data_IF_781855255846
#
_entry.id   IF_781855255846
#
_cell.length_a   1.000
_cell.length_b   1.000
_cell.length_c   1.000
_cell.angle_alpha   90.00
_cell.angle_beta   90.00
_cell.angle_gamma   90.00
#
_symmetry.space_group_name_H-M   'P 1'
#
loop_
_entity.id
_entity.type
_entity.pdbx_description
1 polymer ?
#
# COMPACT_ATOMS: atom_id res chain seq x y z
N UNK A 1 -0.68 23.28 -3.67
CA UNK A 1 0.12 21.94 -4.02
C UNK A 1 -1.03 21.06 -4.62
N UNK A 2 -0.63 20.75 -5.74
CA UNK A 2 -0.86 19.99 -6.98
C UNK A 2 -0.41 18.58 -6.46
N UNK A 3 -1.37 17.58 -6.39
CA UNK A 3 -1.90 16.17 -5.91
C UNK A 3 -1.30 15.25 -7.12
N UNK A 4 -0.42 13.98 -7.47
CA UNK A 4 -0.35 13.79 -9.09
C UNK A 4 -0.39 12.18 -8.49
N UNK A 5 -0.56 11.44 -9.58
CA UNK A 5 -0.23 10.16 -9.89
C UNK A 5 0.77 9.68 -10.96
N UNK A 6 1.96 8.95 -10.71
CA UNK A 6 2.56 8.96 -11.55
C UNK A 6 2.38 6.69 -12.09
N UNK A 7 1.55 6.62 -13.43
CA UNK A 7 1.64 5.60 -14.07
C UNK A 7 2.52 5.14 -14.93
N UNK A 8 2.55 3.67 -15.09
CA UNK A 8 3.55 3.27 -16.13
C UNK A 8 4.81 3.34 -15.94
N UNK A 9 5.55 3.60 -14.64
CA UNK A 9 6.65 4.21 -14.25
C UNK A 9 7.73 2.69 -13.86
N UNK A 10 8.91 2.78 -14.50
CA UNK A 10 9.81 1.85 -13.57
C UNK A 10 10.97 3.09 -12.80
N UNK A 11 11.43 3.97 -13.68
CA UNK A 11 12.27 4.86 -13.17
C UNK A 11 12.13 6.18 -12.99
N UNK A 12 11.53 6.86 -11.77
CA UNK A 12 11.16 8.41 -11.59
C UNK A 12 12.03 9.49 -12.40
N UNK A 13 13.29 9.34 -13.29
CA UNK A 13 13.83 10.31 -13.74
C UNK A 13 13.79 9.91 -15.13
N UNK A 14 14.26 8.79 -15.77
CA UNK A 14 14.42 8.57 -17.23
C UNK A 14 12.74 8.60 -18.07
N UNK A 15 12.79 9.23 -19.16
CA UNK A 15 11.67 8.55 -20.04
C UNK A 15 11.29 7.34 -20.45
N UNK A 16 9.74 7.25 -20.02
CA UNK A 16 9.76 5.86 -20.32
C UNK A 16 8.20 6.21 -21.12
N UNK A 17 7.89 5.05 -22.41
CA UNK A 17 7.11 5.62 -23.54
C UNK A 17 5.37 5.21 -22.79
N UNK A 18 5.32 4.95 -21.82
CA UNK A 18 3.73 4.60 -20.88
C UNK A 18 3.79 5.19 -20.09
N UNK A 19 4.95 6.15 -19.55
CA UNK A 19 4.58 6.43 -18.15
C UNK A 19 4.11 8.07 -18.31
N UNK A 20 3.10 8.16 -17.21
CA UNK A 20 2.40 9.35 -17.72
C UNK A 20 1.72 9.94 -15.95
N UNK A 21 1.81 11.22 -16.00
CA UNK A 21 1.61 12.32 -14.69
C UNK A 21 0.15 12.14 -14.58
N UNK A 22 -0.80 11.63 -14.16
CA UNK A 22 -2.24 12.28 -14.18
C UNK A 22 -2.70 13.17 -12.96
N UNK A 23 -3.60 14.03 -12.91
CA UNK A 23 -3.70 14.93 -11.97
C UNK A 23 -4.66 14.40 -11.27
N UNK A 24 -5.13 14.40 -9.51
CA UNK A 24 -5.76 14.23 -8.75
C UNK A 24 -7.07 15.00 -8.18
N UNK A 25 -8.56 14.43 -9.20
CA UNK A 25 -9.78 15.21 -9.04
C UNK A 25 -9.93 15.27 -7.33
N UNK A 26 -10.14 14.43 -6.25
CA UNK A 26 -10.34 14.10 -5.19
C UNK A 26 -9.33 13.21 -4.34
N UNK A 27 -8.88 13.63 -2.85
CA UNK A 27 -8.64 13.07 -2.27
C UNK A 27 -9.61 12.37 -1.00
N UNK A 28 -9.53 10.87 -1.03
CA UNK A 28 -11.09 10.62 -0.26
C UNK A 28 -9.83 10.01 1.18
N UNK A 29 -9.73 10.22 2.05
CA UNK A 29 -9.39 9.52 3.06
C UNK A 29 -10.36 8.52 3.67
N UNK A 30 -9.74 7.48 4.62
CA UNK A 30 -11.11 6.93 5.48
C UNK A 30 -11.51 7.63 6.41
N UNK A 31 -12.85 7.78 6.45
CA UNK A 31 -13.66 8.74 7.66
C UNK A 31 -12.60 8.40 9.14
N UNK A 32 -12.37 7.27 9.28
CA UNK A 32 -11.72 6.61 10.74
C UNK A 32 -9.98 6.79 10.68
N UNK A 33 -9.49 7.33 9.94
CA UNK A 33 -8.16 6.99 9.94
C UNK A 33 -7.62 8.70 10.61
N UNK A 34 -6.76 8.44 10.91
CA UNK A 34 -5.99 9.56 12.15
C UNK A 34 -4.81 9.76 12.15
N UNK A 35 -3.72 10.81 12.53
CA UNK A 35 -2.61 10.87 12.24
C UNK A 35 -1.74 10.52 13.08
N UNK A 36 -2.60 9.87 14.24
CA UNK A 36 -1.82 10.11 15.44
C UNK A 36 -1.28 8.18 15.56
N UNK A 37 -2.27 7.82 14.68
CA UNK A 37 -2.13 5.76 14.94
C UNK A 37 -2.56 5.47 13.32
N UNK A 38 -1.90 4.04 12.95
CA UNK A 38 -2.05 3.50 11.91
C UNK A 38 -3.27 3.07 11.43
N UNK A 39 -4.58 2.95 12.70
CA UNK A 39 -5.67 2.35 12.31
C UNK A 39 -6.21 3.06 11.10
N UNK A 40 -7.29 1.74 10.39
CA UNK A 40 -7.60 2.53 8.84
C UNK A 40 -6.82 3.61 8.22
N UNK A 41 -5.68 3.22 8.17
CA UNK A 41 -4.92 3.80 7.20
C UNK A 41 -4.74 3.83 6.04
N UNK A 42 -5.91 4.39 5.08
CA UNK A 42 -6.14 4.05 3.49
C UNK A 42 -6.75 5.76 2.78
N UNK A 43 -6.35 5.67 1.58
CA UNK A 43 -6.46 6.96 0.79
C UNK A 43 -7.22 6.12 -0.28
N UNK A 44 -8.21 6.55 -0.86
CA UNK A 44 -8.47 7.03 -2.32
C UNK A 44 -8.13 8.06 -3.01
N UNK A 45 -7.37 7.62 -4.17
CA UNK A 45 -6.75 9.09 -5.02
C UNK A 45 -8.13 8.80 -6.52
N UNK A 46 -8.85 9.53 -6.86
CA UNK A 46 -9.52 9.67 -7.85
C UNK A 46 -8.77 10.46 -8.88
N UNK A 47 -8.58 10.07 -10.25
CA UNK A 47 -7.56 10.74 -11.26
C UNK A 47 -8.97 12.03 -11.86
N UNK A 48 -8.27 13.01 -12.69
CA UNK A 48 -9.41 13.69 -13.49
C UNK A 48 -9.15 13.07 -14.43
N UNK A 49 -8.97 11.77 -15.09
CA UNK A 49 -9.36 11.71 -16.29
C UNK A 49 -8.78 9.85 -16.20
N UNK A 50 -9.61 9.62 -16.77
CA UNK A 50 -9.46 7.17 -16.80
C UNK A 50 -7.68 7.30 -17.51
N UNK A 51 -7.10 6.51 -16.47
CA UNK A 51 -5.94 5.83 -16.88
C UNK A 51 -5.95 4.99 -17.93
N UNK A 52 -5.17 4.95 -19.02
CA UNK A 52 -4.95 4.73 -20.34
C UNK A 52 -4.49 3.19 -20.16
N UNK A 53 -5.19 1.68 -20.10
CA UNK A 53 -4.80 0.75 -19.92
C UNK A 53 -3.62 0.37 -20.89
N UNK A 54 -2.76 -0.34 -20.67
CA UNK A 54 -1.98 -0.97 -21.32
C UNK A 54 -0.69 -2.28 -20.86
N UNK A 55 0.45 -2.76 -21.56
CA UNK A 55 1.06 -3.80 -20.94
C UNK A 55 2.18 -3.16 -19.44
N UNK A 56 1.97 -2.06 -19.40
CA UNK A 56 2.76 -1.44 -18.49
C UNK A 56 1.58 -0.41 -17.19
N UNK A 57 0.11 -0.34 -17.80
CA UNK A 57 -0.82 0.32 -16.86
C UNK A 57 -1.84 -0.97 -16.73
N UNK A 58 -2.14 -1.27 -15.72
CA UNK A 58 -2.85 -2.47 -15.61
C UNK A 58 -3.65 -2.16 -14.00
N UNK A 59 -5.11 -2.74 -13.80
CA UNK A 59 -5.61 -3.23 -12.33
C UNK A 59 -5.60 -4.21 -11.66
N UNK A 60 -4.65 -4.15 -10.54
CA UNK A 60 -4.44 -5.28 -9.57
C UNK A 60 -6.13 -5.38 -8.90
N UNK A 61 -6.10 -6.67 -8.91
CA UNK A 61 -7.26 -7.54 -8.24
C UNK A 61 -6.97 -7.28 -7.16
N UNK A 62 -7.67 -6.95 -5.86
CA UNK A 62 -7.38 -6.83 -4.39
C UNK A 62 -8.55 -7.67 -3.47
N UNK A 63 -8.52 -8.53 -2.50
CA UNK A 63 -9.03 -9.52 -1.88
C UNK A 63 -10.14 -8.61 -1.67
N UNK A 64 -11.36 -9.44 -1.79
CA UNK A 64 -12.53 -8.88 -1.22
C UNK A 64 -13.30 -9.80 0.01
N UNK A 65 -12.98 -10.97 -0.02
CA UNK A 65 -13.21 -11.63 0.99
C UNK A 65 -12.16 -11.45 2.23
N UNK A 66 -13.15 -11.51 3.25
CA UNK A 66 -12.38 -10.94 4.70
C UNK A 66 -11.42 -12.27 5.53
N UNK A 67 -10.42 -12.40 5.12
CA UNK A 67 -10.04 -13.44 5.86
C UNK A 67 -8.09 -13.38 5.75
N UNK A 68 -7.55 -13.89 7.02
CA UNK A 68 -6.34 -13.73 7.32
C UNK A 68 -5.56 -14.56 6.75
N UNK A 69 -4.29 -13.82 5.66
CA UNK A 69 -3.41 -14.26 4.91
C UNK A 69 -2.96 -15.54 5.88
N UNK A 70 -2.02 -16.83 5.48
CA UNK A 70 -1.78 -17.54 6.35
C UNK A 70 -0.54 -17.43 6.54
N UNK A 71 0.34 -17.55 7.74
CA UNK A 71 1.17 -17.26 8.16
C UNK A 71 2.54 -18.25 7.37
N UNK A 72 3.44 -17.74 6.62
CA UNK A 72 4.45 -18.11 6.11
C UNK A 72 4.34 -18.10 4.15
N UNK A 73 2.84 -17.59 3.97
CA UNK A 73 2.84 -16.89 2.83
C UNK A 73 3.77 -16.00 2.43
N UNK A 74 4.34 -16.05 1.46
CA UNK A 74 5.28 -15.10 0.53
C UNK A 74 4.77 -14.33 -0.11
N UNK A 75 4.95 -12.64 0.12
CA UNK A 75 3.74 -12.09 -0.54
C UNK A 75 5.14 -10.63 -1.32
N UNK A 76 4.82 -10.23 -2.31
CA UNK A 76 5.63 -9.34 -2.87
C UNK A 76 5.27 -7.63 -2.33
N UNK A 77 6.87 -6.99 -1.98
CA UNK A 77 5.49 -5.73 -1.71
C UNK A 77 7.27 -4.78 -2.84
N UNK A 78 6.42 -3.84 -3.29
CA UNK A 78 7.33 -3.01 -4.11
C UNK A 78 7.37 -1.70 -4.24
N UNK A 79 8.31 -0.79 -4.58
CA UNK A 79 8.02 0.56 -3.90
C UNK A 79 9.41 1.52 -4.19
N UNK A 80 9.45 2.95 -4.19
CA UNK A 80 10.47 3.58 -4.46
C UNK A 80 11.10 4.24 -3.34
N UNK A 81 10.61 3.68 -2.07
CA UNK A 81 11.32 4.20 -0.71
C UNK A 81 12.55 3.80 -0.36
N UNK A 82 13.35 4.28 0.92
CA UNK A 82 14.78 4.45 1.13
C UNK A 82 15.25 3.09 0.61
N UNK A 83 16.33 2.97 0.59
CA UNK A 83 16.98 1.84 0.47
C UNK A 83 18.71 0.95 1.22
N UNK A 84 18.59 1.92 1.97
CA UNK A 84 19.73 2.39 2.52
C UNK A 84 19.22 3.12 4.43
N UNK A 85 20.11 2.54 5.41
CA UNK A 85 19.74 3.60 6.30
C UNK A 85 19.86 4.89 6.57
N UNK A 86 20.46 5.14 5.70
CA UNK A 86 21.17 6.59 5.41
C UNK A 86 20.48 7.16 4.32
N UNK A 87 19.10 6.79 4.19
CA UNK A 87 18.25 7.64 3.25
C UNK A 87 18.19 7.37 1.99
N UNK A 88 19.32 6.77 1.28
CA UNK A 88 19.51 6.81 -0.27
C UNK A 88 17.73 6.72 -0.87
N UNK A 89 17.47 7.08 -1.50
CA UNK A 89 16.01 6.89 -2.44
C UNK A 89 16.54 6.63 -4.19
N UNK A 90 16.30 5.38 -4.53
CA UNK A 90 16.26 4.61 -5.81
C UNK A 90 15.16 5.88 -7.04
N UNK A 91 16.20 5.96 -8.29
CA UNK A 91 15.21 6.07 -8.99
C UNK A 91 14.64 4.82 -9.51
N UNK A 92 14.89 3.52 -9.80
CA UNK A 92 14.04 2.73 -10.19
C UNK A 92 13.38 2.13 -9.42
N UNK A 93 12.04 1.41 -9.12
CA UNK A 93 11.77 -0.01 -8.51
C UNK A 93 11.83 -0.37 -7.99
N UNK A 94 12.10 -0.75 -6.87
CA UNK A 94 12.72 -2.13 -6.46
C UNK A 94 11.44 -2.61 -5.76
N UNK A 95 11.89 -3.92 -5.33
CA UNK A 95 10.49 -5.16 -5.08
C UNK A 95 11.34 -6.50 -4.25
N UNK A 96 10.46 -6.62 -3.53
CA UNK A 96 11.22 -7.50 -2.15
C UNK A 96 10.18 -8.88 -1.56
N UNK A 97 10.22 -9.61 -1.43
CA UNK A 97 9.41 -10.98 -1.11
C UNK A 97 9.92 -10.99 0.36
N UNK A 98 8.37 -10.90 1.31
CA UNK A 98 8.43 -11.65 2.66
C UNK A 98 7.45 -12.46 2.95
N UNK A 99 7.88 -13.28 3.97
CA UNK A 99 6.57 -13.90 4.74
C UNK A 99 5.96 -13.25 5.32
N UNK A 100 4.38 -13.88 5.35
CA UNK A 100 3.55 -13.23 6.42
C UNK A 100 3.55 -14.05 7.79
N UNK A 101 3.62 -12.84 8.89
CA UNK A 101 3.54 -13.26 10.07
C UNK A 101 2.37 -13.89 10.70
N UNK A 102 1.93 -14.22 11.87
CA UNK A 102 1.24 -14.18 12.45
C UNK A 102 0.08 -12.84 13.12
N UNK A 103 -0.79 -12.80 13.25
CA UNK A 103 -0.79 -11.59 14.20
C UNK A 103 -0.19 -11.83 15.56
N UNK A 104 -0.34 -12.81 16.15
CA UNK A 104 -0.06 -13.38 17.52
C UNK A 104 1.57 -12.94 17.81
N UNK A 105 2.34 -13.66 16.52
CA UNK A 105 3.21 -13.79 16.26
C UNK A 105 3.83 -12.00 15.98
N UNK A 106 3.38 -10.97 15.36
CA UNK A 106 3.34 -9.75 15.11
C UNK A 106 2.93 -8.89 16.59
N UNK A 107 1.92 -9.39 17.63
CA UNK A 107 1.74 -8.82 19.03
C UNK A 107 2.21 -8.59 19.86
N UNK A 108 3.11 -10.38 20.29
CA UNK A 108 3.78 -10.73 20.95
C UNK A 108 4.96 -8.90 21.50
N UNK A 109 4.80 -9.21 22.84
CA UNK A 109 5.51 -7.85 24.09
C UNK A 109 6.59 -7.30 23.47
N UNK A 110 7.47 -7.95 22.67
CA UNK A 110 9.04 -7.76 22.36
C UNK A 110 8.54 -6.78 20.74
N UNK A 111 7.39 -7.37 20.13
CA UNK A 111 7.23 -6.49 18.82
C UNK A 111 6.00 -5.57 19.08
N UNK A 112 5.20 -5.79 18.93
CA UNK A 112 3.48 -4.40 18.64
C UNK A 112 3.03 -4.67 19.81
N UNK A 113 2.81 -5.11 20.87
CA UNK A 113 2.33 -5.20 22.10
C UNK A 113 1.25 -4.90 22.28
N UNK A 114 0.49 -5.91 21.42
CA UNK A 114 -1.24 -6.05 21.53
C UNK A 114 -1.48 -4.66 20.16
N UNK A 115 -0.85 -4.05 19.64
CA UNK A 115 -1.25 -2.48 18.96
C UNK A 115 -2.11 -3.13 17.64
N UNK A 116 -1.30 -4.48 16.78
CA UNK A 116 -2.05 -4.96 15.29
C UNK A 116 -3.08 -5.26 15.37
N UNK A 117 -4.34 -4.79 14.66
CA UNK A 117 -5.51 -5.22 14.99
C UNK A 117 -6.05 -6.28 13.92
N UNK A 118 -7.26 -6.77 14.29
CA UNK A 118 -7.75 -7.58 12.99
C UNK A 118 -7.47 -7.11 11.24
N UNK A 119 -7.74 -5.73 11.41
CA UNK A 119 -7.82 -4.99 10.12
C UNK A 119 -6.42 -4.40 9.93
N UNK A 120 -5.30 -5.23 10.24
CA UNK A 120 -4.16 -5.35 10.15
C UNK A 120 -3.44 -6.14 9.96
N UNK A 121 -2.26 -6.93 9.02
CA UNK A 121 -1.14 -7.69 8.98
C UNK A 121 -0.18 -7.60 8.72
N UNK A 122 0.85 -8.47 9.32
CA UNK A 122 2.53 -8.18 9.18
C UNK A 122 3.02 -9.11 8.31
N UNK A 123 4.06 -8.58 7.84
CA UNK A 123 5.06 -9.69 7.21
C UNK A 123 6.39 -9.64 8.58
N UNK A 124 7.41 -10.43 8.03
CA UNK A 124 8.76 -10.52 8.61
C UNK A 124 9.28 -9.26 8.10
N UNK A 125 10.19 -8.26 8.84
CA UNK A 125 10.84 -7.11 8.46
C UNK A 125 12.66 -7.64 8.46
N UNK A 126 12.81 -8.36 9.23
CA UNK A 126 13.92 -9.13 9.02
C UNK A 126 15.68 -8.80 8.10
N UNK A 127 16.18 -7.58 8.18
CA UNK A 127 17.14 -7.49 6.95
C UNK A 127 16.40 -7.06 5.71
N UNK A 128 15.08 -7.40 4.94
CA UNK A 128 14.71 -7.13 3.96
C UNK A 128 13.07 -6.44 4.37
N UNK A 129 13.00 -5.52 4.26
CA UNK A 129 12.10 -4.72 4.83
C UNK A 129 11.04 -3.54 3.78
N UNK A 130 9.24 -3.18 3.72
CA UNK A 130 9.13 -1.61 3.41
C UNK A 130 9.87 -0.54 4.20
N UNK A 131 10.08 0.27 3.51
CA UNK A 131 10.81 1.75 4.13
C UNK A 131 10.17 3.24 4.05
N UNK A 132 11.05 4.21 4.51
CA UNK A 132 10.20 5.34 4.53
C UNK A 132 10.13 5.88 2.62
N UNK A 133 9.33 5.91 2.47
CA UNK A 133 8.63 6.42 1.24
C UNK A 133 7.75 4.94 0.19
N UNK A 134 7.43 3.98 0.96
CA UNK A 134 6.82 2.58 0.76
C UNK A 134 5.44 2.59 1.17
N UNK A 135 4.98 3.91 1.75
CA UNK A 135 3.57 4.15 2.33
C UNK A 135 2.79 4.19 1.17
N UNK A 136 1.71 3.47 1.57
CA UNK A 136 0.41 3.17 0.35
C UNK A 136 0.79 2.20 -1.13
N UNK A 137 2.29 1.56 -0.79
CA UNK A 137 1.96 0.55 -1.59
C UNK A 137 1.38 -0.78 -1.85
N UNK A 138 1.62 -1.44 -2.58
CA UNK A 138 0.60 -3.05 -1.95
C UNK A 138 1.34 -3.95 -1.71
N UNK A 139 0.82 -4.72 -1.10
CA UNK A 139 1.10 -5.80 -0.13
C UNK A 139 0.34 -7.17 -1.34
N UNK A 140 1.26 -7.71 -2.11
CA UNK A 140 0.51 -8.65 -3.28
C UNK A 140 1.00 -10.15 -2.64
N UNK A 141 -0.20 -10.80 -2.33
CA UNK A 141 0.08 -12.40 -2.34
C UNK A 141 -0.90 -13.04 -3.36
N UNK A 142 0.12 -14.17 -4.10
CA UNK A 142 -0.88 -14.79 -5.23
C UNK A 142 -1.08 -14.23 -6.42
N UNK A 143 -0.76 -12.73 -6.68
CA UNK A 143 -1.50 -11.85 -7.42
C UNK A 143 -2.51 -10.93 -7.21
N UNK A 144 -2.84 -10.99 -5.93
CA UNK A 144 -4.00 -10.21 -5.40
C UNK A 144 -3.53 -9.28 -4.59
N UNK A 145 -3.73 -7.73 -4.40
CA UNK A 145 -3.37 -7.13 -3.40
C UNK A 145 -4.15 -7.62 -1.83
N UNK A 146 -3.62 -7.81 -1.14
CA UNK A 146 -3.85 -8.48 0.60
C UNK A 146 -4.29 -7.12 1.00
N UNK A 147 -2.89 -6.06 1.33
CA UNK A 147 -2.98 -5.19 2.08
C UNK A 147 -2.27 -3.92 1.88
N UNK A 148 -1.94 -2.42 2.03
CA UNK A 148 -1.59 -1.51 1.63
C UNK A 148 -0.65 -1.31 2.93
N UNK A 149 0.94 -0.98 2.43
CA UNK A 149 1.72 -0.19 3.48
C UNK A 149 1.84 0.76 4.34
N UNK A 150 1.21 0.44 5.80
CA UNK A 150 0.93 1.97 6.40
C UNK A 150 1.81 2.64 6.28
N UNK A 151 1.28 4.21 6.60
CA UNK A 151 2.36 5.44 6.99
C UNK A 151 2.72 4.77 8.42
N UNK A 152 3.86 5.48 8.62
CA UNK A 152 4.45 5.87 10.29
C UNK A 152 5.61 5.58 10.58
N UNK A 153 6.63 6.18 11.38
CA UNK A 153 7.84 6.39 11.29
C UNK A 153 8.32 4.84 12.60
N UNK A 154 8.35 3.74 11.30
CA UNK A 154 9.05 2.52 11.53
C UNK A 154 10.34 2.45 11.88
N UNK A 155 11.22 2.06 11.95
CA UNK A 155 12.04 1.40 12.49
C UNK A 155 12.49 -0.03 11.01
N UNK A 156 13.12 0.16 9.95
CA UNK A 156 12.79 -0.51 8.94
C UNK A 156 14.06 -1.68 8.95
N UNK A 157 13.85 -2.79 8.62
CA UNK A 157 14.87 -3.85 8.67
C UNK A 157 15.36 -4.48 9.90
N UNK A 158 14.30 -4.20 11.47
CA UNK A 158 14.50 -4.98 12.41
C UNK A 158 13.15 -5.86 12.61
N UNK A 159 13.69 -7.04 13.21
CA UNK A 159 12.92 -7.90 12.98
C UNK A 159 11.76 -7.89 14.54
N UNK A 160 12.24 -7.29 15.16
CA UNK A 160 11.74 -6.81 16.67
C UNK A 160 10.26 -5.79 16.31
N UNK A 161 10.21 -4.92 14.93
CA UNK A 161 9.75 -4.10 14.48
C UNK A 161 8.87 -5.04 13.12
N UNK A 162 8.08 -5.82 12.74
CA UNK A 162 7.68 -5.94 11.81
C UNK A 162 6.88 -5.39 10.80
N UNK A 163 6.74 -5.23 9.85
CA UNK A 163 6.19 -4.33 8.70
C UNK A 163 4.57 -4.58 9.20
N UNK A 164 3.89 -3.64 8.86
CA UNK A 164 2.41 -3.67 9.28
C UNK A 164 1.71 -2.76 7.71
N UNK A 165 0.88 -3.39 7.81
CA UNK A 165 0.01 -3.44 6.44
C UNK A 165 -1.71 -3.28 7.11
N UNK A 166 -2.31 -2.10 6.31
CA UNK A 166 -3.73 -2.05 6.50
C UNK A 166 -3.98 -2.97 5.32
N UNK A 167 -4.95 -4.18 5.78
CA UNK A 167 -6.01 -5.39 5.19
C UNK A 167 -7.20 -4.67 4.50
N UNK A 168 -7.02 -4.93 2.98
CA UNK A 168 -7.96 -4.25 2.12
C UNK A 168 -9.39 -4.98 2.67
N UNK A 169 -9.38 -6.12 2.64
CA UNK A 169 -10.77 -6.82 2.56
C UNK A 169 -11.68 -6.28 3.41
N UNK A 170 -11.47 -6.02 4.68
CA UNK A 170 -12.52 -5.47 5.68
C UNK A 170 -13.03 -4.05 5.64
N UNK A 171 -12.33 -3.29 4.62
CA UNK A 171 -12.67 -1.60 4.01
C UNK A 171 -13.32 -1.81 2.51
N UNK A 172 -13.87 -3.23 1.69
CA UNK A 172 -14.21 -3.21 0.67
C UNK A 172 -15.61 -2.61 1.02
N UNK A 173 -16.59 -2.55 1.25
CA UNK A 173 -17.81 -1.99 1.05
C UNK A 173 -17.44 -0.20 1.22
N UNK A 174 -16.35 0.30 2.15
CA UNK A 174 -16.24 1.80 2.11
C UNK A 174 -15.69 1.98 0.87
N UNK A 175 -14.53 1.15 0.18
CA UNK A 175 -14.05 1.17 -1.26
C UNK A 175 -14.89 1.39 -2.31
N UNK A 176 -16.36 0.09 -2.41
CA UNK A 176 -17.15 0.63 -3.12
C UNK A 176 -18.33 1.66 -3.32
N UNK A 177 -18.60 2.20 -2.41
CA UNK A 177 -19.38 3.42 -2.28
C UNK A 177 -18.38 4.66 -2.52
N UNK A 178 -17.11 4.58 -2.42
CA UNK A 178 -16.81 5.50 -2.62
C UNK A 178 -16.58 5.49 -4.11
N UNK A 179 -15.80 4.46 -4.57
CA UNK A 179 -15.81 4.28 -6.35
C UNK A 179 -17.40 4.34 -6.43
N UNK A 180 -18.87 3.71 -6.43
CA UNK A 180 -19.79 4.42 -7.13
C UNK A 180 -20.25 6.07 -6.91
N UNK A 181 -19.76 6.41 -5.91
CA UNK A 181 -20.07 7.76 -5.51
C UNK A 181 -19.31 8.67 -7.04
N UNK A 182 -18.16 8.30 -7.36
CA UNK A 182 -17.32 8.73 -8.18
C UNK A 182 -17.88 8.37 -9.40
N UNK A 183 -18.34 7.30 -10.00
CA UNK A 183 -18.84 6.95 -11.54
C UNK A 183 -20.30 8.23 -11.88
N UNK A 184 -21.38 8.31 -10.58
CA UNK A 184 -22.22 9.03 -10.81
C UNK A 184 -22.06 10.63 -11.35
N UNK A 185 -20.74 11.38 -10.65
CA UNK A 185 -20.81 11.98 -10.97
C UNK A 185 -19.99 12.77 -12.46
N UNK A 186 -19.31 11.30 -13.21
CA UNK A 186 -18.72 11.77 -13.97
C UNK A 186 -19.88 11.76 -15.76
N UNK A 187 -21.25 11.37 -14.84
CA UNK A 187 -22.28 11.11 -16.26
C UNK A 187 -22.94 13.01 -16.52
N UNK A 188 -22.60 13.73 -15.59
CA UNK A 188 -23.57 15.09 -15.39
C UNK A 188 -22.50 16.04 -15.88
N UNK A 189 -21.59 15.91 -16.80
CA UNK A 189 -20.79 16.55 -17.92
C UNK A 189 -20.58 16.80 -18.92
#
# INVERSE_FOLDING_TARGET
KVFQVLLGAHSLTEPEPHKRLYRVRAQIPHPGSNIHNNKDDLLLLQLEEKAELNAHVRVLPFQREDRDVAADTVCDVAGWGTITHSGRRPDKLYQVERPVISRDVCNHRTRHDNTITEKMMCTDSRRKDSCKGDSGGPLVCNGVAEGVVTAGSRVCGNYKKPAIYTRIAPYVAWIDSVMASAAGEGDTR
#
